data_IF_461709919419
#
_entry.id   IF_461709919419
#
_cell.length_a   1.000
_cell.length_b   1.000
_cell.length_c   1.000
_cell.angle_alpha   90.00
_cell.angle_beta   90.00
_cell.angle_gamma   90.00
#
_symmetry.space_group_name_H-M   'P 1'
#
loop_
_entity.id
_entity.type
_entity.pdbx_description
1 polymer ?
#
# COMPACT_ATOMS: atom_id res chain seq x y z
N UNK A 1 -12.38 4.14 -5.47
CA UNK A 1 -11.30 4.43 -4.75
C UNK A 1 -10.27 3.03 -4.82
N UNK A 2 -8.56 3.40 -5.36
CA UNK A 2 -8.00 2.16 -5.18
C UNK A 2 -6.82 2.59 -4.37
N UNK A 3 -6.63 1.74 -3.66
CA UNK A 3 -5.45 1.75 -2.87
C UNK A 3 -4.14 0.71 -3.12
N UNK A 4 -3.18 1.24 -2.60
CA UNK A 4 -1.60 0.84 -3.08
C UNK A 4 -0.96 1.25 -2.47
N UNK A 5 0.01 0.41 -2.06
CA UNK A 5 1.24 -0.22 -1.47
C UNK A 5 2.98 0.83 -1.88
N UNK A 6 2.32 1.67 -3.10
CA UNK A 6 3.51 2.79 -3.01
C UNK A 6 4.34 2.08 -4.15
N UNK A 7 4.07 0.62 -4.85
CA UNK A 7 4.52 0.05 -5.87
C UNK A 7 4.29 0.33 -7.52
N UNK A 8 5.12 1.08 -8.23
CA UNK A 8 4.81 1.58 -9.57
C UNK A 8 4.06 0.70 -10.48
N UNK A 9 4.21 -0.68 -10.38
CA UNK A 9 2.98 -1.69 -10.82
C UNK A 9 1.86 -1.50 -10.79
N UNK A 10 1.65 -1.27 -9.28
CA UNK A 10 0.13 -1.08 -8.82
C UNK A 10 -0.50 0.15 -9.41
N UNK A 11 -0.08 1.76 -10.02
CA UNK A 11 -0.33 2.48 -10.60
C UNK A 11 -0.62 2.08 -11.93
N UNK A 12 0.15 1.27 -12.77
CA UNK A 12 0.08 1.53 -13.86
C UNK A 12 -1.37 0.54 -14.32
N UNK A 13 -1.88 -0.40 -13.00
CA UNK A 13 -2.58 -1.11 -13.15
C UNK A 13 -4.03 0.01 -13.50
N UNK A 14 -3.84 0.30 -12.03
CA UNK A 14 -4.55 1.04 -11.71
C UNK A 14 -5.40 2.59 -12.69
N UNK A 15 -4.07 3.06 -13.31
CA UNK A 15 -4.38 3.53 -14.71
C UNK A 15 -5.19 3.63 -15.56
N UNK A 16 -5.00 1.93 -15.36
CA UNK A 16 -5.90 1.35 -17.23
C UNK A 16 -7.65 1.23 -16.51
N UNK A 17 -7.74 0.89 -15.29
CA UNK A 17 -9.22 0.85 -14.50
C UNK A 17 -9.94 2.11 -15.10
N UNK A 18 -9.65 3.35 -15.19
CA UNK A 18 -10.89 4.35 -14.84
C UNK A 18 -10.03 5.39 -15.48
N UNK A 19 -10.68 6.47 -15.80
CA UNK A 19 -10.07 7.75 -15.71
C UNK A 19 -9.44 8.61 -14.19
N UNK A 20 -8.76 9.42 -14.55
CA UNK A 20 -8.50 10.36 -13.57
C UNK A 20 -9.59 10.72 -12.90
N UNK A 21 -10.17 11.69 -13.57
CA UNK A 21 -11.28 12.04 -12.70
C UNK A 21 -12.28 11.28 -12.03
N UNK A 22 -12.47 10.45 -12.44
CA UNK A 22 -13.65 9.00 -12.02
C UNK A 22 -12.90 8.25 -11.01
N UNK A 23 -11.58 8.44 -10.36
CA UNK A 23 -10.87 7.18 -9.38
C UNK A 23 -10.09 8.19 -8.12
N UNK A 24 -10.47 8.09 -6.93
CA UNK A 24 -9.24 8.60 -6.18
C UNK A 24 -8.27 7.26 -5.95
N UNK A 25 -6.60 7.76 -6.00
CA UNK A 25 -5.89 7.07 -5.44
C UNK A 25 -5.18 6.85 -4.32
N UNK A 26 -5.39 6.34 -3.03
CA UNK A 26 -4.65 6.20 -2.28
C UNK A 26 -3.54 5.22 -1.66
N UNK A 27 -2.56 5.72 -1.10
CA UNK A 27 -1.47 5.35 -0.39
C UNK A 27 -1.71 4.65 0.51
N UNK A 28 -1.61 3.23 0.68
CA UNK A 28 -1.85 2.69 1.72
C UNK A 28 -1.10 3.07 3.05
N UNK A 29 -2.00 3.26 4.18
CA UNK A 29 -1.37 4.04 5.25
C UNK A 29 -0.22 2.89 5.73
N UNK A 30 -0.17 1.53 5.84
CA UNK A 30 0.46 0.77 6.97
C UNK A 30 2.05 0.77 6.34
N UNK A 31 2.06 0.71 4.53
CA UNK A 31 3.16 0.67 3.67
C UNK A 31 4.08 2.15 4.18
N UNK A 32 3.23 3.58 3.98
CA UNK A 32 3.48 4.68 4.46
C UNK A 32 4.27 5.05 5.75
N UNK A 33 4.10 4.20 6.74
CA UNK A 33 4.27 4.42 7.99
C UNK A 33 5.32 3.26 8.38
N UNK A 34 5.77 1.97 7.56
CA UNK A 34 6.43 1.28 7.59
C UNK A 34 8.18 1.93 6.77
N UNK A 35 7.63 2.68 5.33
CA UNK A 35 8.32 3.62 5.24
C UNK A 35 9.49 4.45 6.31
N UNK A 36 8.43 5.37 6.78
CA UNK A 36 8.50 6.34 7.70
C UNK A 36 9.41 5.66 8.79
N UNK A 37 9.23 3.94 9.45
CA UNK A 37 10.19 3.68 10.41
C UNK A 37 11.54 3.25 9.76
N UNK A 38 11.65 2.94 8.62
CA UNK A 38 13.07 2.83 8.09
C UNK A 38 13.36 4.03 8.10
N UNK A 39 13.23 5.19 8.42
CA UNK A 39 14.12 5.98 9.08
C UNK A 39 15.06 6.22 10.45
N UNK A 40 13.93 5.44 10.84
CA UNK A 40 14.56 5.41 12.39
C UNK A 40 15.29 6.48 13.09
N UNK A 41 16.23 6.49 14.52
CA UNK A 41 16.08 7.96 15.15
C UNK A 41 15.39 7.97 16.11
N UNK A 42 14.85 8.94 16.43
CA UNK A 42 14.24 9.80 17.72
C UNK A 42 12.32 9.51 17.17
N UNK A 43 12.02 8.42 18.33
CA UNK A 43 10.70 8.04 18.26
C UNK A 43 9.68 9.57 18.37
N UNK A 44 10.00 10.68 19.35
CA UNK A 44 9.14 11.87 19.31
C UNK A 44 9.02 12.29 17.90
N UNK A 45 10.41 12.46 17.06
CA UNK A 45 9.49 12.73 15.52
C UNK A 45 9.51 11.93 14.77
N UNK A 46 9.45 10.86 14.61
CA UNK A 46 8.50 9.84 14.08
C UNK A 46 7.20 9.70 14.02
N UNK A 47 6.82 9.95 15.59
CA UNK A 47 5.63 10.06 16.07
C UNK A 47 4.65 11.30 15.77
N UNK A 48 5.70 12.68 15.30
CA UNK A 48 4.74 13.59 15.15
C UNK A 48 4.95 13.82 13.57
N UNK A 49 5.84 13.55 13.02
CA UNK A 49 6.17 12.97 11.65
C UNK A 49 4.76 11.95 10.98
N UNK A 50 4.28 10.76 11.80
CA UNK A 50 2.81 10.44 11.57
C UNK A 50 1.92 10.60 12.07
N UNK A 51 1.83 12.03 13.26
CA UNK A 51 0.36 12.56 13.27
C UNK A 51 0.41 13.53 12.02
N UNK A 52 1.24 14.28 11.43
CA UNK A 52 1.08 15.24 10.54
C UNK A 52 0.60 14.04 9.22
N UNK A 53 1.58 12.80 8.56
CA UNK A 53 0.77 12.25 7.91
C UNK A 53 -0.73 11.78 7.75
N UNK A 54 -0.64 11.44 9.02
CA UNK A 54 -2.51 11.18 9.65
C UNK A 54 -3.27 11.88 8.94
N UNK A 55 -2.98 13.15 8.98
CA UNK A 55 -3.80 14.39 8.39
C UNK A 55 -3.50 14.53 7.27
N UNK A 56 -2.68 14.06 6.52
CA UNK A 56 -2.52 14.36 5.25
C UNK A 56 -1.17 15.56 4.66
N UNK A 57 -0.52 15.70 6.06
CA UNK A 57 0.27 16.90 5.56
C UNK A 57 1.74 16.80 5.42
N UNK A 58 1.63 16.78 4.26
CA UNK A 58 3.45 16.04 3.75
C UNK A 58 4.01 16.93 3.84
N UNK A 59 4.23 18.41 3.56
CA UNK A 59 5.11 19.24 3.80
C UNK A 59 5.61 19.74 5.00
N UNK A 60 4.67 19.87 6.09
CA UNK A 60 4.97 19.66 7.38
C UNK A 60 6.22 18.54 7.87
N UNK A 61 5.95 17.34 7.54
CA UNK A 61 6.33 15.98 7.99
C UNK A 61 7.60 16.01 6.76
N UNK A 62 7.77 16.56 6.00
CA UNK A 62 9.30 17.00 5.43
C UNK A 62 10.28 17.58 5.95
N UNK A 63 9.39 18.73 6.57
CA UNK A 63 9.91 19.89 7.27
C UNK A 63 10.59 19.21 8.45
N UNK A 64 10.37 18.60 9.26
CA UNK A 64 10.99 17.41 9.93
C UNK A 64 12.10 16.70 9.98
N UNK A 65 12.26 16.38 8.98
CA UNK A 65 13.69 15.50 8.12
C UNK A 65 14.52 16.86 7.26
N UNK A 66 14.74 17.87 7.43
CA UNK A 66 15.33 19.06 6.13
C UNK A 66 16.39 19.30 6.33
N UNK A 67 16.92 18.50 7.82
CA UNK A 67 18.23 18.82 8.07
C UNK A 67 18.96 17.41 8.92
N UNK A 68 18.45 16.41 8.27
CA UNK A 68 18.82 15.15 7.80
C UNK A 68 19.54 14.52 6.84
N UNK A 69 20.87 14.26 6.68
CA UNK A 69 21.52 13.95 5.41
C UNK A 69 21.37 12.56 5.42
N UNK A 70 20.81 11.60 6.19
CA UNK A 70 20.78 10.41 6.08
C UNK A 70 20.04 9.93 4.74
N UNK A 71 20.75 8.51 4.16
CA UNK A 71 20.14 8.32 2.97
C UNK A 71 18.61 7.62 3.12
N UNK A 72 18.11 7.53 4.32
CA UNK A 72 16.81 7.04 4.61
C UNK A 72 15.92 8.34 4.75
N UNK A 73 16.70 8.84 5.08
CA UNK A 73 15.83 10.40 5.48
C UNK A 73 15.34 10.78 4.00
N UNK A 74 16.27 10.92 3.42
CA UNK A 74 16.54 11.47 1.62
C UNK A 74 15.10 10.34 1.17
N UNK A 75 15.66 9.35 1.14
CA UNK A 75 14.46 8.47 0.32
C UNK A 75 12.86 8.34 0.71
N UNK A 76 12.73 8.52 2.18
CA UNK A 76 11.24 8.87 2.80
C UNK A 76 11.04 10.53 1.93
N UNK A 77 11.65 11.32 2.11
CA UNK A 77 11.13 13.15 0.95
C UNK A 77 11.15 12.64 0.39
N UNK A 78 11.97 11.74 -0.80
CA UNK A 78 11.57 11.27 -2.31
C UNK A 78 9.93 10.34 -2.34
N UNK A 79 10.01 9.45 -0.93
CA UNK A 79 9.14 8.75 -1.60
C UNK A 79 7.43 9.66 -1.47
N UNK A 80 7.47 10.35 -0.02
CA UNK A 80 6.58 11.68 0.19
C UNK A 80 6.07 12.52 -1.13
N UNK A 81 7.16 13.60 -2.09
CA UNK A 81 6.91 13.77 -3.17
C UNK A 81 6.50 13.02 -4.12
N UNK A 82 6.95 11.70 -4.31
CA UNK A 82 6.50 11.01 -5.80
C UNK A 82 5.09 10.57 -5.46
N UNK A 83 4.61 10.55 -4.19
CA UNK A 83 2.91 9.67 -3.74
C UNK A 83 2.46 11.17 -2.93
N UNK A 84 2.20 11.86 -3.10
CA UNK A 84 1.65 13.21 -2.47
C UNK A 84 0.57 13.32 -2.40
N UNK A 85 0.05 13.04 -3.73
CA UNK A 85 -1.56 13.11 -4.48
C UNK A 85 -2.01 12.41 -3.90
N UNK A 86 -1.66 11.18 -3.67
CA UNK A 86 -1.84 9.70 -2.76
C UNK A 86 -1.86 9.75 -1.40
N UNK A 87 -1.64 10.82 -0.63
CA UNK A 87 -1.27 11.39 0.67
C UNK A 87 -2.65 12.11 1.43
N UNK A 88 -3.66 11.45 1.65
CA UNK A 88 -5.14 11.97 1.80
C UNK A 88 -5.07 12.02 3.29
N UNK A 89 -6.19 12.92 3.87
CA UNK A 89 -6.34 13.21 5.15
C UNK A 89 -6.96 11.70 5.66
N UNK A 90 -6.22 11.26 6.32
CA UNK A 90 -6.50 9.80 7.13
C UNK A 90 -7.29 9.70 8.03
N UNK A 91 -7.28 10.79 8.81
CA UNK A 91 -7.97 10.68 10.27
C UNK A 91 -9.75 11.46 9.27
N UNK A 92 -9.74 12.25 8.83
CA UNK A 92 -11.17 12.08 8.13
C UNK A 92 -11.93 11.18 7.16
N UNK A 93 -10.84 10.58 6.11
CA UNK A 93 -11.45 9.31 5.63
C UNK A 93 -11.90 7.91 6.30
N UNK A 94 -11.31 8.11 7.45
CA UNK A 94 -11.47 6.71 8.16
C UNK A 94 -12.77 7.23 9.19
N UNK A 95 -12.60 8.57 9.77
CA UNK A 95 -13.95 8.84 11.00
C UNK A 95 -15.29 8.61 10.12
N UNK A 96 -15.22 9.61 8.62
CA UNK A 96 -16.13 9.08 7.62
C UNK A 96 -16.68 7.80 7.14
N UNK A 97 -16.31 6.99 7.36
CA UNK A 97 -15.99 5.71 6.68
C UNK A 97 -16.02 5.68 5.02
N UNK A 98 -15.00 6.99 4.38
CA UNK A 98 -15.32 7.06 2.97
C UNK A 98 -14.72 6.21 2.04
N UNK A 99 -13.59 5.47 2.44
CA UNK A 99 -13.21 4.44 1.72
C UNK A 99 -11.86 4.03 2.91
N UNK A 100 -11.69 2.55 2.67
CA UNK A 100 -10.68 1.67 3.27
C UNK A 100 -9.35 2.44 3.31
N UNK A 101 -8.19 2.42 4.11
CA UNK A 101 -7.06 3.42 3.99
C UNK A 101 -6.00 2.33 4.19
N UNK A 102 -6.29 0.70 3.58
CA UNK A 102 -5.15 0.21 3.89
C UNK A 102 -5.37 -1.24 3.52
N UNK A 103 -4.75 -1.99 2.82
CA UNK A 103 -5.07 -3.03 1.81
C UNK A 103 -4.53 -4.49 2.79
N UNK A 104 -4.85 -4.69 3.89
CA UNK A 104 -4.08 -5.73 4.87
C UNK A 104 -5.54 -6.89 4.38
N UNK A 105 -6.33 -6.69 4.18
CA UNK A 105 -7.74 -7.49 4.05
C UNK A 105 -7.55 -7.89 2.50
N UNK A 106 -6.84 -7.28 1.66
CA UNK A 106 -6.49 -7.72 0.34
C UNK A 106 -5.29 -8.87 0.27
N UNK A 107 -4.19 -8.02 0.99
CA UNK A 107 -2.89 -8.39 0.94
C UNK A 107 -3.07 -10.54 1.85
N UNK A 108 -4.33 -10.37 2.86
CA UNK A 108 -4.86 -11.71 3.72
C UNK A 108 -5.06 -12.50 2.69
N UNK A 109 -5.63 -11.99 2.00
CA UNK A 109 -6.61 -13.17 0.66
C UNK A 109 -5.35 -13.33 -0.29
N UNK A 110 -4.45 -12.87 -0.75
CA UNK A 110 -3.36 -12.89 -1.30
C UNK A 110 -2.56 -13.99 -1.20
N UNK A 111 -2.53 -13.95 0.47
CA UNK A 111 -1.53 -14.54 1.47
C UNK A 111 -2.17 -16.35 1.55
N UNK A 112 -3.73 -16.29 1.26
CA UNK A 112 -4.24 -17.23 1.30
C UNK A 112 -4.45 -18.14 -0.16
N UNK A 113 -4.41 -17.38 -1.32
CA UNK A 113 -3.60 -17.96 -2.03
C UNK A 113 -2.51 -18.59 -2.65
N UNK A 114 -1.59 -17.47 -1.97
CA UNK A 114 0.07 -18.03 -1.93
C UNK A 114 0.15 -19.47 -0.88
N UNK A 115 -0.55 -19.85 -0.35
CA UNK A 115 -0.44 -20.90 0.73
C UNK A 115 -0.41 -22.54 -0.36
N UNK A 116 -0.52 -22.25 -1.35
CA UNK A 116 -0.74 -23.30 -2.48
C UNK A 116 -0.27 -23.30 -3.60
N UNK A 117 0.41 -21.85 -3.93
CA UNK A 117 0.85 -21.52 -5.21
C UNK A 117 2.19 -21.44 -5.37
N UNK A 118 2.67 -21.33 -3.92
CA UNK A 118 4.23 -21.22 -3.37
C UNK A 118 4.62 -22.08 -2.44
N UNK A 119 4.35 -22.97 -2.37
CA UNK A 119 4.80 -24.22 -1.72
C UNK A 119 6.33 -24.58 -2.12
N UNK A 120 7.08 -25.43 -1.13
CA UNK A 120 8.33 -25.43 -1.46
C UNK A 120 8.46 -26.42 -2.46
N UNK A 121 9.16 -26.37 -3.57
CA UNK A 121 9.29 -27.35 -4.43
C UNK A 121 8.83 -27.60 -5.62
N UNK A 122 7.69 -26.21 -5.66
CA UNK A 122 6.35 -26.26 -6.57
C UNK A 122 7.32 -25.58 -7.79
N UNK A 123 7.20 -26.14 -8.91
CA UNK A 123 7.38 -25.61 -10.35
C UNK A 123 6.06 -25.40 -11.26
N UNK A 124 5.89 -24.17 -11.91
CA UNK A 124 4.84 -24.26 -12.94
C UNK A 124 5.07 -24.12 -14.08
N UNK A 125 4.84 -24.59 -15.19
CA UNK A 125 4.53 -23.84 -16.80
C UNK A 125 3.53 -23.17 -16.61
N UNK A 126 4.23 -22.04 -16.80
CA UNK A 126 3.60 -20.31 -17.60
C UNK A 126 1.61 -20.98 -17.76
N UNK A 127 2.02 -21.43 -18.87
CA UNK A 127 0.48 -21.96 -19.46
C UNK A 127 -0.44 -21.98 -18.34
N UNK A 128 -0.06 -22.92 -17.38
CA UNK A 128 -0.72 -23.63 -16.31
C UNK A 128 -1.11 -22.69 -15.10
N UNK A 129 -0.62 -21.76 -14.96
CA UNK A 129 -0.59 -20.73 -13.29
C UNK A 129 -1.75 -20.68 -13.39
N UNK A 130 -2.58 -19.61 -14.72
CA UNK A 130 -3.81 -19.17 -14.49
C UNK A 130 -4.59 -20.42 -14.03
N UNK A 131 -5.11 -21.41 -14.26
CA UNK A 131 -5.82 -22.41 -13.90
C UNK A 131 -5.47 -22.71 -11.89
N UNK A 132 -4.38 -23.11 -11.84
CA UNK A 132 -4.16 -23.80 -10.55
C UNK A 132 -4.85 -21.99 -9.93
N UNK A 133 -4.43 -20.51 -10.46
CA UNK A 133 -5.33 -19.86 -9.56
C UNK A 133 -6.21 -19.38 -9.77
N UNK A 134 -7.07 -19.79 -10.49
CA UNK A 134 -8.37 -19.86 -10.79
C UNK A 134 -9.09 -20.93 -9.86
N UNK A 135 -8.31 -22.38 -9.92
CA UNK A 135 -9.09 -23.29 -9.28
C UNK A 135 -8.78 -22.68 -7.12
N UNK A 136 -7.63 -21.67 -7.33
CA UNK A 136 -7.57 -21.48 -5.67
C UNK A 136 -8.54 -20.25 -5.20
N UNK A 137 -8.52 -19.72 -5.96
CA UNK A 137 -9.88 -18.58 -5.98
C UNK A 137 -11.48 -19.29 -6.41
N UNK A 138 -11.94 -19.53 -6.63
CA UNK A 138 -12.76 -20.43 -6.80
C UNK A 138 -13.31 -21.31 -5.43
N UNK A 139 -12.02 -22.32 -4.90
CA UNK A 139 -12.44 -22.49 -3.65
C UNK A 139 -12.57 -21.76 -2.27
N UNK A 140 -11.19 -20.96 -2.24
CA UNK A 140 -11.65 -19.38 -1.33
C UNK A 140 -12.79 -18.82 -1.27
N UNK A 141 -13.34 -18.57 -2.72
CA UNK A 141 -14.84 -17.73 -2.67
C UNK A 141 -16.01 -18.48 -2.52
N UNK A 142 -16.47 -19.83 -2.23
CA UNK A 142 -17.05 -21.38 -1.98
C UNK A 142 -17.62 -21.88 -2.99
N UNK A 143 -16.77 -21.39 -4.10
CA UNK A 143 -17.66 -22.11 -5.59
C UNK A 143 -17.45 -23.61 -6.02
N UNK A 144 -16.51 -24.58 -5.69
CA UNK A 144 -16.39 -25.60 -5.45
C UNK A 144 -16.92 -26.72 -4.30
N UNK A 145 -17.97 -26.18 -3.62
CA UNK A 145 -18.70 -26.71 -2.67
C UNK A 145 -19.71 -27.96 -3.27
N UNK A 146 -19.30 -29.20 -2.96
CA UNK A 146 -20.13 -30.21 -3.05
C UNK A 146 -21.11 -30.23 -2.23
#
# INVERSE_FOLDING_TARGET
TCIGDGHDGIWNIVEQLAPNAQRREVLDWFHLIENLHKVGGSLKRLKQAQAFLWKGQVEETKALFAHYKGKHAQNFCRYLDKHRDRIINYEYHQAEEICSIGSGSVESAVKRVDRRTKISGAQWKQENVPQVLAHRCAYLNGFLSV
#
